data_IF_518816554868
#
_entry.id   IF_518816554868
#
_cell.length_a   1.000
_cell.length_b   1.000
_cell.length_c   1.000
_cell.angle_alpha   90.00
_cell.angle_beta   90.00
_cell.angle_gamma   90.00
#
_symmetry.space_group_name_H-M   'P 1'
#
loop_
_entity.id
_entity.type
_entity.pdbx_description
1 polymer ?
#
# COMPACT_ATOMS: atom_id res chain seq x y z
N UNK A 1 28.41 27.57 9.42
CA UNK A 1 26.78 28.63 9.36
C UNK A 1 26.50 27.38 10.00
N UNK A 2 25.71 27.29 11.05
CA UNK A 2 24.78 26.77 12.26
C UNK A 2 23.26 27.59 11.36
N UNK A 3 22.90 26.73 10.80
CA UNK A 3 21.00 27.29 10.76
C UNK A 3 20.19 27.25 11.92
N UNK A 4 19.25 28.51 12.17
CA UNK A 4 18.46 28.20 13.30
C UNK A 4 17.73 27.33 13.84
N UNK A 5 17.82 26.43 14.97
CA UNK A 5 16.94 25.43 15.07
C UNK A 5 15.55 25.52 14.80
N UNK A 6 15.09 26.80 14.51
CA UNK A 6 14.22 27.40 14.21
C UNK A 6 13.38 27.17 12.48
N UNK A 7 14.81 27.50 11.84
CA UNK A 7 14.55 27.53 10.26
C UNK A 7 14.08 25.72 10.30
N UNK A 8 14.93 24.63 10.74
CA UNK A 8 14.48 23.06 10.56
C UNK A 8 13.24 22.69 11.01
N UNK A 9 12.60 23.38 12.11
CA UNK A 9 11.40 22.99 12.73
C UNK A 9 10.36 23.00 11.68
N UNK A 10 10.33 24.44 11.03
CA UNK A 10 9.35 24.63 9.94
C UNK A 10 9.46 24.05 8.52
N UNK A 11 10.76 23.47 8.38
CA UNK A 11 10.91 22.49 6.95
C UNK A 11 10.10 21.46 7.42
N UNK A 12 10.59 20.86 8.99
CA UNK A 12 10.05 19.93 9.10
C UNK A 12 8.02 20.03 9.07
N UNK A 13 7.84 20.68 9.69
CA UNK A 13 6.60 21.19 9.68
C UNK A 13 5.93 21.20 8.43
N UNK A 14 6.34 22.08 7.48
CA UNK A 14 5.85 22.21 6.05
C UNK A 14 6.06 20.52 5.40
N UNK A 15 6.95 19.71 5.73
CA UNK A 15 7.03 18.23 5.01
C UNK A 15 5.38 17.73 5.45
N UNK A 16 5.50 17.69 6.83
CA UNK A 16 4.39 16.69 7.57
C UNK A 16 2.92 17.22 7.19
N UNK A 17 3.08 18.85 6.91
CA UNK A 17 1.82 19.40 5.84
C UNK A 17 1.30 18.42 4.57
N UNK A 18 2.74 19.04 3.65
CA UNK A 18 2.63 18.61 2.75
C UNK A 18 2.03 16.85 2.67
N UNK A 19 2.84 15.84 3.47
CA UNK A 19 2.30 14.39 3.94
C UNK A 19 0.44 14.30 3.90
N UNK A 20 -0.07 15.28 4.96
CA UNK A 20 -1.25 15.02 5.32
C UNK A 20 -2.02 15.35 4.21
N UNK A 21 -1.70 16.47 3.33
CA UNK A 21 -2.38 16.70 2.06
C UNK A 21 -2.66 16.08 1.17
N UNK A 22 -1.15 14.71 0.49
CA UNK A 22 -1.08 14.10 0.10
C UNK A 22 -2.05 12.73 0.96
N UNK A 23 -2.06 11.96 1.73
CA UNK A 23 -2.46 11.26 2.58
C UNK A 23 -4.43 11.44 2.42
N UNK A 24 -4.95 12.83 2.45
CA UNK A 24 -6.01 13.14 2.41
C UNK A 24 -6.35 13.46 0.72
N UNK A 25 -6.11 13.81 -0.13
CA UNK A 25 -6.19 13.23 -1.21
C UNK A 25 -6.04 11.84 -1.59
N UNK A 26 -4.98 10.86 -1.16
CA UNK A 26 -5.23 9.58 -1.14
C UNK A 26 -6.48 8.87 -1.27
N UNK A 27 -6.55 9.08 0.38
CA UNK A 27 -8.01 8.55 1.19
C UNK A 27 -9.21 9.19 0.59
N UNK A 28 -9.61 10.52 -0.68
CA UNK A 28 -10.81 10.65 -1.10
C UNK A 28 -10.74 10.15 -2.33
N UNK A 29 -9.59 9.80 -3.22
CA UNK A 29 -8.98 8.32 -4.57
C UNK A 29 -9.73 7.05 -3.83
N UNK A 30 -9.29 6.26 -2.85
CA UNK A 30 -10.11 5.46 -2.10
C UNK A 30 -11.44 5.18 -1.92
N UNK A 31 -12.12 6.20 -1.28
CA UNK A 31 -13.16 6.20 -1.11
C UNK A 31 -13.66 6.53 -1.96
N UNK A 32 -14.15 7.28 -3.03
CA UNK A 32 -14.65 7.37 -4.50
C UNK A 32 -14.58 5.94 -5.29
N UNK A 33 -13.00 5.31 -5.27
CA UNK A 33 -12.85 4.12 -6.47
C UNK A 33 -13.86 3.19 -5.41
N UNK A 34 -13.27 3.28 -3.87
CA UNK A 34 -14.18 1.86 -3.68
C UNK A 34 -15.54 2.10 -3.49
N UNK A 35 -16.05 3.37 -3.17
CA UNK A 35 -17.69 3.33 -3.40
C UNK A 35 -18.52 2.95 -4.47
N UNK A 36 -17.51 3.27 -6.07
CA UNK A 36 -17.72 3.12 -7.10
C UNK A 36 -17.93 1.67 -7.68
N UNK A 37 -16.72 1.01 -6.99
CA UNK A 37 -16.75 -0.39 -7.11
C UNK A 37 -17.67 -1.18 -6.78
N UNK A 38 -18.31 -0.82 -5.39
CA UNK A 38 -19.17 -1.29 -4.66
C UNK A 38 -20.78 -1.11 -5.42
N UNK A 39 -20.94 -0.18 -5.25
CA UNK A 39 -22.31 0.27 -6.43
C UNK A 39 -21.82 -0.47 -7.70
N UNK A 40 -21.27 -0.63 -8.24
CA UNK A 40 -21.17 -1.26 -9.82
C UNK A 40 -21.28 -2.79 -9.46
N UNK A 41 -20.55 -3.52 -8.62
CA UNK A 41 -20.72 -4.95 -8.18
C UNK A 41 -22.34 -5.21 -7.72
N UNK A 42 -22.40 -3.93 -6.77
CA UNK A 42 -24.26 -4.41 -6.33
C UNK A 42 -25.28 -4.39 -7.23
N UNK A 43 -24.69 -3.49 -8.40
CA UNK A 43 -26.24 -3.22 -9.23
C UNK A 43 -26.44 -4.67 -10.05
N UNK A 44 -24.67 -5.40 -10.55
CA UNK A 44 -24.71 -6.41 -11.52
C UNK A 44 -24.95 -7.74 -10.22
N UNK A 45 -24.91 -7.85 -8.70
CA UNK A 45 -25.12 -8.62 -8.29
C UNK A 45 -26.97 -8.59 -8.29
N UNK A 46 -27.44 -7.94 -8.14
CA UNK A 46 -28.88 -7.42 -8.45
C UNK A 46 -29.71 -7.77 -9.26
N UNK A 47 -28.94 -7.20 -10.66
CA UNK A 47 -29.20 -7.92 -11.93
C UNK A 47 -29.22 -9.42 -11.89
N UNK A 48 -27.90 -9.80 -11.62
CA UNK A 48 -28.25 -11.49 -11.50
C UNK A 48 -29.34 -12.36 -10.72
N UNK A 49 -29.52 -11.42 -9.85
CA UNK A 49 -30.24 -12.67 -8.50
C UNK A 49 -32.01 -12.12 -9.22
N UNK A 50 -32.02 -10.80 -9.67
CA UNK A 50 -33.53 -10.44 -10.35
C UNK A 50 -34.09 -10.94 -11.50
N UNK A 51 -33.45 -10.93 -12.50
CA UNK A 51 -33.39 -10.97 -13.81
C UNK A 51 -33.42 -12.69 -14.10
N UNK A 52 -32.00 -13.13 -13.76
CA UNK A 52 -31.60 -14.41 -14.38
C UNK A 52 -32.23 -14.95 -12.79
N UNK A 53 -32.82 -16.50 -13.44
CA UNK A 53 -33.57 -17.73 -12.86
C UNK A 53 -33.35 -18.67 -13.58
N UNK A 54 -31.65 -18.61 -12.93
CA UNK A 54 -30.29 -19.44 -14.09
C UNK A 54 -30.51 -20.84 -13.28
N UNK A 55 -30.46 -21.55 -13.77
CA UNK A 55 -30.19 -23.24 -13.54
C UNK A 55 -28.86 -22.96 -13.08
N UNK A 56 -28.80 -23.06 -11.17
CA UNK A 56 -28.07 -22.22 -10.43
C UNK A 56 -26.78 -23.13 -9.61
N UNK A 57 -26.98 -24.33 -11.11
CA UNK A 57 -25.79 -25.28 -10.74
C UNK A 57 -23.97 -25.42 -12.34
N UNK A 58 -24.26 -24.04 -12.83
CA UNK A 58 -23.23 -24.14 -14.02
C UNK A 58 -21.88 -23.55 -12.97
N UNK A 59 -20.66 -24.54 -13.33
CA UNK A 59 -19.04 -23.86 -13.10
C UNK A 59 -19.18 -22.41 -13.24
N UNK A 60 -19.53 -22.04 -14.17
CA UNK A 60 -19.42 -20.50 -14.42
C UNK A 60 -20.11 -19.88 -13.67
N UNK A 61 -21.39 -19.87 -13.02
CA UNK A 61 -21.89 -19.03 -12.23
C UNK A 61 -21.75 -18.84 -10.65
N UNK A 62 -20.77 -20.42 -10.73
CA UNK A 62 -19.76 -20.35 -9.09
C UNK A 62 -19.11 -19.48 -9.32
N UNK A 63 -18.07 -19.43 -10.08
CA UNK A 63 -17.36 -18.45 -10.32
C UNK A 63 -17.54 -17.12 -10.53
N UNK A 64 -18.33 -16.84 -11.26
CA UNK A 64 -19.00 -15.27 -11.60
C UNK A 64 -19.42 -14.68 -10.19
N UNK A 65 -20.28 -15.86 -9.09
CA UNK A 65 -20.20 -15.35 -7.57
C UNK A 65 -19.22 -14.82 -7.18
N UNK A 66 -18.82 -15.73 -6.90
CA UNK A 66 -17.04 -15.88 -6.32
C UNK A 66 -16.46 -14.57 -6.19
N UNK A 67 -16.27 -14.60 -7.83
CA UNK A 67 -15.83 -13.14 -8.11
C UNK A 67 -16.31 -11.93 -7.78
N UNK A 68 -17.39 -12.04 -7.71
CA UNK A 68 -18.46 -10.60 -7.06
C UNK A 68 -17.99 -10.37 -6.26
N UNK A 69 -18.25 -11.76 -5.15
CA UNK A 69 -18.44 -11.80 -3.82
C UNK A 69 -16.54 -10.67 -3.59
N UNK A 70 -15.88 -11.25 -4.07
CA UNK A 70 -14.53 -11.05 -3.75
C UNK A 70 -14.43 -9.44 -4.36
N UNK A 71 -14.85 -8.80 -5.03
CA UNK A 71 -14.99 -7.56 -5.55
C UNK A 71 -15.72 -6.12 -4.30
N UNK A 72 -17.04 -7.19 -4.23
CA UNK A 72 -17.16 -6.71 -2.99
C UNK A 72 -16.80 -6.14 -1.56
N UNK A 73 -16.05 -7.73 -1.54
CA UNK A 73 -15.43 -7.90 0.20
C UNK A 73 -13.86 -6.69 -0.29
N UNK A 74 -13.22 -6.48 -1.57
CA UNK A 74 -12.47 -5.92 -1.49
C UNK A 74 -12.70 -4.35 -1.57
N UNK A 75 -13.76 -3.98 -2.10
CA UNK A 75 -14.50 -2.88 -2.21
C UNK A 75 -14.40 -1.90 -1.29
N UNK A 76 -14.79 -3.09 -0.05
CA UNK A 76 -15.57 -2.94 1.20
C UNK A 76 -13.91 -2.61 2.16
N UNK A 77 -13.29 -3.36 1.94
CA UNK A 77 -11.87 -3.47 2.42
C UNK A 77 -11.28 -1.66 2.40
N UNK A 78 -11.54 -1.31 0.90
CA UNK A 78 -10.76 -0.16 0.15
C UNK A 78 -11.57 0.89 1.01
N UNK A 79 -12.96 0.90 1.29
CA UNK A 79 -13.78 2.15 2.11
C UNK A 79 -13.29 1.95 3.52
N UNK A 80 -13.02 0.82 4.15
CA UNK A 80 -12.64 0.83 5.91
C UNK A 80 -10.43 1.77 5.77
N UNK A 81 -10.35 0.93 4.89
CA UNK A 81 -9.36 1.76 4.84
C UNK A 81 -9.27 3.48 4.61
N UNK A 82 -9.76 3.94 3.25
CA UNK A 82 -9.85 5.33 2.81
C UNK A 82 -10.86 6.19 4.19
N UNK A 83 -11.51 5.80 5.15
CA UNK A 83 -12.06 5.70 6.45
C UNK A 83 -10.53 6.19 7.62
N UNK A 84 -10.13 5.08 7.64
CA UNK A 84 -9.09 5.12 8.38
C UNK A 84 -8.09 6.23 8.45
N UNK A 85 -7.72 6.35 7.06
CA UNK A 85 -7.12 7.40 6.46
C UNK A 85 -7.30 9.20 6.81
N UNK A 86 -9.03 9.11 6.42
CA UNK A 86 -9.59 10.28 6.60
C UNK A 86 -9.49 10.32 8.15
N UNK A 87 -9.97 10.18 9.01
CA UNK A 87 -9.55 9.96 10.96
C UNK A 87 -8.01 10.23 11.23
N UNK A 88 -6.97 9.35 10.34
CA UNK A 88 -5.95 9.72 10.99
C UNK A 88 -5.23 11.10 10.38
N UNK A 89 -5.83 11.71 9.43
CA UNK A 89 -5.69 12.90 8.61
C UNK A 89 -6.08 14.08 9.87
N UNK A 90 -7.36 13.72 10.33
CA UNK A 90 -8.11 15.00 11.07
C UNK A 90 -7.25 15.26 12.36
N UNK A 91 -6.28 14.60 12.75
CA UNK A 91 -5.41 14.80 14.35
C UNK A 91 -4.45 15.81 13.85
N UNK A 92 -4.94 17.04 14.63
CA UNK A 92 -3.97 18.25 14.33
C UNK A 92 -2.33 17.51 14.99
N UNK A 93 -1.45 18.17 14.03
CA UNK A 93 0.12 17.92 14.53
C UNK A 93 -0.05 18.48 15.78
N UNK A 94 0.42 18.11 17.00
CA UNK A 94 1.06 18.28 18.13
C UNK A 94 2.65 18.56 18.15
N UNK A 95 2.88 20.16 18.47
CA UNK A 95 4.27 20.57 18.66
C UNK A 95 4.94 19.61 19.51
N UNK A 96 4.28 18.54 20.08
CA UNK A 96 5.34 17.35 20.66
C UNK A 96 5.86 16.39 19.53
N UNK A 97 4.74 16.20 18.58
CA UNK A 97 4.65 14.63 18.06
C UNK A 97 6.30 15.05 16.73
N UNK A 98 6.27 16.28 16.21
CA UNK A 98 7.59 16.87 15.81
C UNK A 98 9.16 16.31 16.00
N UNK A 99 9.24 15.78 17.12
CA UNK A 99 10.20 15.64 17.67
C UNK A 99 10.61 13.85 17.66
N UNK A 100 9.35 13.90 17.90
CA UNK A 100 9.02 11.91 17.31
C UNK A 100 9.05 11.51 16.47
N UNK A 101 8.36 12.58 15.58
CA UNK A 101 8.75 11.83 13.81
C UNK A 101 9.91 12.15 13.58
N UNK A 102 10.77 13.36 13.84
CA UNK A 102 12.54 13.30 13.22
C UNK A 102 13.11 12.15 14.29
N UNK A 103 12.74 11.63 15.17
CA UNK A 103 13.67 10.05 15.34
C UNK A 103 13.21 9.15 14.47
N UNK A 104 11.81 8.93 14.50
CA UNK A 104 11.23 7.84 13.42
C UNK A 104 11.72 8.01 11.99
N UNK A 105 12.00 9.21 11.58
CA UNK A 105 11.93 9.25 9.97
C UNK A 105 13.51 9.21 9.87
N UNK A 106 14.51 9.30 10.42
CA UNK A 106 15.87 9.24 10.96
C UNK A 106 15.88 7.05 11.10
N UNK A 107 14.92 7.19 11.85
CA UNK A 107 15.58 5.85 11.70
C UNK A 107 15.00 4.99 10.50
N UNK A 108 13.64 5.60 9.91
CA UNK A 108 13.65 4.97 8.98
C UNK A 108 14.92 5.01 7.58
N UNK A 109 15.03 6.08 7.68
CA UNK A 109 16.60 6.34 6.31
C UNK A 109 17.41 5.60 6.73
N UNK A 110 17.81 5.42 8.24
CA UNK A 110 19.10 4.04 7.99
C UNK A 110 18.01 2.73 7.98
N UNK A 111 17.45 2.40 8.24
CA UNK A 111 16.80 0.83 7.84
C UNK A 111 16.44 1.17 6.49
N UNK A 112 16.10 1.93 5.38
CA UNK A 112 16.13 1.74 4.16
C UNK A 112 17.43 1.89 3.12
N UNK A 113 18.14 2.34 3.63
CA UNK A 113 19.09 2.82 3.18
C UNK A 113 20.96 1.17 3.39
N UNK A 114 20.17 0.74 5.27
CA UNK A 114 20.77 -0.87 5.06
C UNK A 114 19.58 -1.84 4.33
N UNK A 115 18.59 -1.58 3.41
CA UNK A 115 18.39 -2.45 2.48
C UNK A 115 17.16 -2.77 2.96
N UNK A 116 16.50 -2.13 4.47
CA UNK A 116 15.02 -3.09 4.91
C UNK A 116 14.02 -2.32 4.29
N UNK A 117 13.86 -2.07 3.34
CA UNK A 117 12.47 -2.15 2.34
C UNK A 117 11.13 -2.14 3.11
N UNK A 118 9.76 -1.50 3.16
CA UNK A 118 8.86 -1.20 3.35
C UNK A 118 7.76 -2.81 3.22
N UNK A 119 7.09 -3.11 3.68
CA UNK A 119 6.77 -4.52 3.39
C UNK A 119 6.36 -4.84 1.96
N UNK A 120 5.31 -3.47 1.36
CA UNK A 120 4.92 -3.37 0.11
C UNK A 120 6.38 -3.79 -1.07
N UNK A 121 7.41 -3.46 -0.60
CA UNK A 121 8.74 -3.38 -1.98
C UNK A 121 9.52 -5.11 -1.48
N UNK A 122 8.84 -5.80 -0.68
CA UNK A 122 9.76 -7.15 -0.27
C UNK A 122 9.25 -7.90 -1.27
N UNK A 123 10.91 -8.78 -1.97
CA UNK A 123 10.11 -10.06 -2.64
C UNK A 123 8.67 -10.64 -2.60
N UNK A 124 8.64 -10.98 -1.43
CA UNK A 124 7.49 -12.03 -0.68
C UNK A 124 6.15 -11.06 -1.47
N UNK A 125 6.03 -9.92 -1.12
CA UNK A 125 4.40 -9.20 -1.37
C UNK A 125 4.50 -9.55 -3.13
N UNK A 126 5.99 -9.03 -3.81
CA UNK A 126 5.76 -9.12 -5.27
C UNK A 126 5.30 -10.68 -5.75
N UNK A 127 6.02 -11.45 -4.95
CA UNK A 127 5.46 -13.12 -4.86
C UNK A 127 3.80 -13.15 -4.95
N UNK A 128 3.44 -12.80 -3.83
CA UNK A 128 2.34 -13.10 -3.41
C UNK A 128 1.65 -11.82 -4.49
N UNK A 129 1.67 -10.81 -4.65
CA UNK A 129 1.04 -9.87 -6.21
C UNK A 129 1.12 -11.07 -7.42
N UNK A 130 1.91 -11.50 -8.16
CA UNK A 130 2.43 -12.54 -9.02
C UNK A 130 1.67 -13.39 -8.80
N UNK A 131 1.67 -13.94 -8.12
CA UNK A 131 0.37 -15.30 -7.74
C UNK A 131 -0.60 -15.30 -7.80
N UNK A 132 -1.46 -14.19 -7.06
CA UNK A 132 -2.70 -13.59 -7.53
C UNK A 132 -3.13 -13.12 -8.61
N UNK A 133 -1.96 -12.72 -9.68
CA UNK A 133 -2.29 -12.40 -11.06
C UNK A 133 -1.95 -13.59 -11.83
N UNK A 134 -1.47 -14.58 -11.83
CA UNK A 134 -1.52 -15.61 -12.66
C UNK A 134 -3.00 -16.55 -12.38
N UNK A 135 -3.65 -16.59 -10.90
CA UNK A 135 -4.99 -16.89 -10.89
C UNK A 135 -6.04 -16.27 -11.75
N UNK A 136 -5.57 -14.74 -11.85
CA UNK A 136 -7.25 -14.63 -12.89
C UNK A 136 -6.35 -14.26 -14.01
N UNK A 137 -5.54 -14.65 -15.05
CA UNK A 137 -4.88 -15.48 -15.51
C UNK A 137 -5.60 -16.53 -16.23
N UNK A 138 -5.75 -17.47 -15.29
CA UNK A 138 -5.73 -18.93 -15.58
C UNK A 138 -7.50 -18.74 -15.70
N UNK A 139 -8.02 -18.34 -14.88
CA UNK A 139 -9.46 -18.18 -14.60
C UNK A 139 -10.05 -17.57 -16.19
N UNK A 140 -9.44 -16.29 -16.19
CA UNK A 140 -9.56 -15.88 -17.90
C UNK A 140 -9.20 -17.04 -18.89
N UNK A 141 -8.27 -17.06 -18.80
CA UNK A 141 -8.25 -18.19 -20.01
C UNK A 141 -9.04 -19.40 -20.08
N UNK A 142 -9.18 -20.03 -18.30
CA UNK A 142 -10.44 -21.37 -18.69
C UNK A 142 -11.19 -20.53 -19.29
N UNK A 143 -12.15 -19.52 -18.67
CA UNK A 143 -13.34 -18.71 -19.63
C UNK A 143 -13.23 -18.95 -21.05
N UNK A 144 -12.03 -18.40 -21.09
CA UNK A 144 -12.18 -18.16 -22.99
C UNK A 144 -11.85 -19.66 -23.63
N UNK A 145 -11.17 -21.12 -23.29
CA UNK A 145 -11.49 -21.80 -23.68
C UNK A 145 -12.68 -22.05 -23.62
N UNK A 146 -13.45 -22.65 -22.58
CA UNK A 146 -14.71 -23.42 -22.16
C UNK A 146 -15.74 -22.15 -23.17
N UNK A 147 -16.09 -20.75 -23.33
CA UNK A 147 -17.11 -20.34 -23.95
C UNK A 147 -16.47 -19.65 -24.98
N UNK A 148 -15.49 -19.76 -25.75
CA UNK A 148 -14.62 -19.13 -27.15
C UNK A 148 -14.47 -17.64 -26.60
N UNK A 149 -13.95 -16.77 -27.93
CA UNK A 149 -13.29 -15.27 -27.83
C UNK A 149 -14.71 -14.41 -27.19
N UNK A 150 -15.14 -14.59 -27.97
CA UNK A 150 -16.88 -14.19 -27.54
C UNK A 150 -16.94 -13.69 -26.06
N UNK A 151 -16.34 -14.51 -25.18
CA UNK A 151 -16.71 -14.14 -23.87
C UNK A 151 -15.84 -13.39 -22.88
N UNK A 152 -16.74 -11.61 -23.27
CA UNK A 152 -16.16 -10.63 -22.56
C UNK A 152 -15.31 -10.62 -21.17
N UNK A 153 -16.35 -11.77 -20.59
CA UNK A 153 -15.79 -11.94 -18.78
C UNK A 153 -14.04 -12.39 -18.92
N UNK A 154 -13.86 -13.53 -19.77
CA UNK A 154 -12.65 -13.83 -20.12
C UNK A 154 -12.08 -12.79 -20.37
N UNK A 155 -11.80 -12.05 -21.35
CA UNK A 155 -11.03 -11.12 -21.40
C UNK A 155 -10.78 -10.37 -20.53
N UNK A 156 -11.73 -9.63 -19.65
CA UNK A 156 -11.63 -9.00 -18.52
C UNK A 156 -10.49 -9.50 -17.17
N UNK A 157 -10.74 -10.93 -17.21
CA UNK A 157 -9.94 -11.56 -15.98
C UNK A 157 -8.44 -11.68 -16.57
N UNK A 158 -8.21 -11.73 -17.47
CA UNK A 158 -7.26 -12.10 -18.07
C UNK A 158 -6.06 -10.75 -18.56
N UNK A 159 -6.92 -9.51 -19.12
CA UNK A 159 -6.13 -7.93 -19.27
C UNK A 159 -5.80 -7.32 -17.85
N UNK A 160 -6.84 -8.08 -16.64
CA UNK A 160 -6.73 -7.91 -15.63
C UNK A 160 -5.12 -8.59 -14.50
N UNK A 161 -5.66 -9.61 -14.69
CA UNK A 161 -4.38 -10.73 -14.42
C UNK A 161 -3.05 -9.82 -15.15
N UNK A 162 -3.08 -9.67 -16.30
CA UNK A 162 -1.68 -8.96 -16.78
C UNK A 162 -1.59 -7.61 -16.45
N UNK A 163 -1.97 -6.52 -15.88
CA UNK A 163 -1.99 -5.80 -15.81
C UNK A 163 -1.41 -5.73 -13.77
N UNK A 164 -1.71 -6.61 -13.15
CA UNK A 164 -1.20 -6.92 -12.24
C UNK A 164 0.45 -7.73 -12.22
N UNK A 165 0.17 -8.17 -12.94
CA UNK A 165 1.64 -8.77 -13.41
C UNK A 165 2.83 -7.75 -13.87
N UNK A 166 2.18 -6.85 -14.71
CA UNK A 166 3.01 -5.85 -14.90
C UNK A 166 3.37 -4.48 -13.77
N UNK A 167 2.47 -4.52 -12.53
CA UNK A 167 2.59 -3.92 -11.67
C UNK A 167 3.68 -4.67 -10.87
N UNK A 168 3.32 -5.99 -10.60
CA UNK A 168 4.34 -6.43 -9.27
C UNK A 168 5.74 -6.83 -10.13
N UNK A 169 6.11 -7.08 -11.67
CA UNK A 169 7.08 -7.05 -11.89
C UNK A 169 8.17 -5.82 -12.52
N UNK A 170 7.53 -5.06 -13.01
CA UNK A 170 8.15 -3.91 -13.63
C UNK A 170 7.81 -2.53 -12.58
N UNK A 171 6.92 -1.83 -11.71
CA UNK A 171 6.11 -1.19 -11.25
C UNK A 171 7.18 -1.15 -9.64
N UNK A 172 6.76 -2.08 -8.86
CA UNK A 172 6.85 -2.24 -7.51
C UNK A 172 8.75 -2.29 -7.40
N UNK A 173 9.59 -2.81 -8.06
CA UNK A 173 10.39 -3.23 -8.15
C UNK A 173 11.71 -1.92 -8.95
N UNK A 174 11.29 -0.89 -9.50
CA UNK A 174 11.46 0.39 -9.82
C UNK A 174 11.06 1.08 -8.51
N UNK A 175 10.04 1.00 -8.30
CA UNK A 175 9.79 2.06 -7.15
C UNK A 175 10.43 1.83 -5.75
N UNK A 176 10.99 0.47 -5.36
CA UNK A 176 11.54 -0.01 -4.40
C UNK A 176 13.01 0.64 -4.79
N UNK A 177 13.68 0.39 -5.81
CA UNK A 177 15.24 1.06 -5.97
C UNK A 177 15.06 2.37 -6.24
N UNK A 178 14.44 3.31 -6.87
CA UNK A 178 13.75 4.91 -6.55
C UNK A 178 13.63 5.10 -4.94
N UNK A 179 13.26 4.59 -4.24
CA UNK A 179 13.34 4.90 -2.88
C UNK A 179 13.95 4.61 -1.82
N UNK A 180 14.89 3.69 -2.28
CA UNK A 180 16.21 3.64 -1.80
C UNK A 180 17.55 4.56 -2.45
N UNK A 181 17.24 4.87 -3.58
CA UNK A 181 18.59 5.62 -3.96
C UNK A 181 18.14 7.31 -3.43
N UNK A 182 17.08 7.83 -3.53
CA UNK A 182 16.44 8.64 -2.52
C UNK A 182 16.39 8.79 -1.18
N UNK A 183 16.15 7.60 -0.23
CA UNK A 183 16.99 7.81 0.85
C UNK A 183 18.15 7.65 1.19
N UNK A 184 18.96 7.52 0.57
CA UNK A 184 20.22 6.92 0.26
C UNK A 184 20.81 8.38 -0.09
N UNK A 185 20.67 9.51 -0.90
CA UNK A 185 20.73 10.92 -0.65
C UNK A 185 20.36 11.28 0.11
N UNK A 186 19.26 11.62 0.46
CA UNK A 186 18.60 12.47 1.86
C UNK A 186 19.54 11.95 2.61
N UNK A 187 20.07 10.71 3.08
CA UNK A 187 20.58 10.02 4.26
C UNK A 187 22.24 10.92 4.00
N UNK A 188 23.09 11.33 2.70
CA UNK A 188 24.04 11.67 2.65
C UNK A 188 24.12 13.40 2.59
N UNK A 189 22.96 13.89 2.54
CA UNK A 189 23.04 14.89 2.63
C UNK A 189 22.66 15.86 4.12
N UNK A 190 22.15 14.32 4.80
CA UNK A 190 21.97 14.94 6.48
C UNK A 190 23.24 14.76 7.64
N UNK A 191 23.93 13.56 6.82
CA UNK A 191 25.14 13.46 7.41
C UNK A 191 26.35 14.69 6.86
N UNK A 192 26.28 14.76 5.38
CA UNK A 192 27.29 15.93 5.22
C UNK A 192 26.85 17.38 6.10
N UNK A 193 25.85 17.86 6.61
CA UNK A 193 24.53 19.13 7.08
C UNK A 193 25.48 18.58 8.92
N UNK A 194 26.26 17.40 9.32
CA UNK A 194 26.40 17.27 10.81
C UNK A 194 24.81 17.16 11.64
N UNK A 195 23.97 16.91 11.08
CA UNK A 195 22.50 17.09 11.67
C UNK A 195 22.46 15.26 12.03
N UNK A 196 23.30 13.91 11.48
CA UNK A 196 22.80 12.91 11.94
C UNK A 196 24.41 12.49 12.19
N UNK A 197 24.81 11.75 13.44
CA UNK A 197 25.82 11.46 13.89
C UNK A 197 25.72 9.84 13.15
N UNK A 198 26.83 9.31 12.42
CA UNK A 198 26.45 7.75 12.13
C UNK A 198 27.05 7.44 13.80
N UNK A 199 25.94 6.31 13.79
CA UNK A 199 26.16 5.57 15.07
C UNK A 199 27.26 4.39 15.19
N UNK A 200 28.20 4.82 15.75
CA UNK A 200 29.72 4.61 15.48
C UNK A 200 29.81 2.50 15.91
N UNK A 201 28.70 1.93 16.39
CA UNK A 201 28.57 0.81 16.45
C UNK A 201 27.33 0.06 16.29
N UNK A 202 27.13 -1.18 16.02
CA UNK A 202 26.31 -1.35 15.44
C UNK A 202 24.72 -1.88 16.39
N UNK A 203 25.17 -1.93 17.69
CA UNK A 203 24.61 -2.06 18.85
C UNK A 203 24.18 -0.96 19.75
N UNK A 204 23.75 0.31 19.01
CA UNK A 204 22.86 1.42 19.39
C UNK A 204 22.13 1.52 18.59
N UNK A 205 21.99 1.26 17.73
CA UNK A 205 20.72 1.11 17.12
C UNK A 205 19.41 -0.43 17.53
N UNK A 206 20.19 -1.02 17.88
CA UNK A 206 19.40 -2.09 18.80
C UNK A 206 19.10 -1.50 20.48
N UNK A 207 19.92 -1.04 20.97
CA UNK A 207 20.11 -0.23 22.79
C UNK A 207 18.76 0.26 22.85
N UNK A 208 18.24 0.90 21.61
CA UNK A 208 16.87 2.47 21.53
C UNK A 208 15.59 1.51 21.50
N UNK A 209 15.39 0.42 21.19
CA UNK A 209 13.68 -0.45 21.05
C UNK A 209 13.80 -0.23 22.95
N UNK A 210 12.80 0.43 23.42
CA UNK A 210 12.15 0.17 23.97
C UNK A 210 11.17 -0.93 25.18
N UNK A 211 11.14 -1.57 24.15
CA UNK A 211 10.79 -2.86 24.81
C UNK A 211 11.80 -3.94 24.66
N UNK A 212 12.95 -3.93 25.24
CA UNK A 212 13.93 -4.91 26.21
C UNK A 212 13.98 -4.45 27.82
N UNK A 213 13.18 -3.48 28.16
CA UNK A 213 12.52 -3.53 29.67
C UNK A 213 11.29 -4.23 29.74
N UNK A 214 11.31 -5.22 29.47
CA UNK A 214 10.50 -6.15 30.44
C UNK A 214 10.32 -7.20 30.14
N UNK A 215 10.80 -7.46 32.14
CA UNK A 215 10.47 -8.87 32.43
C UNK A 215 11.65 -9.89 32.91
N UNK A 216 12.50 -9.27 33.76
CA UNK A 216 13.31 -10.31 34.58
C UNK A 216 12.95 -9.38 35.75
N UNK A 217 11.70 -9.62 36.64
CA UNK A 217 11.73 -8.95 38.09
C UNK A 217 10.06 -9.43 38.42
N UNK A 218 9.79 -10.51 38.57
CA UNK A 218 9.08 -11.94 39.55
C UNK A 218 9.58 -12.93 39.64
#
# INVERSE_FOLDING_TARGET
MHGSPDSETEMYRQTMLQRHYAYRRHSRVLLVSGTSIFLAASIVLFGLLVVKKIPQYTVYSIINLGVLCFLVLASLVMIVLGIYFLSVTRRMVDSREVPRFRQQERRRLFREAQGRLPWGYRRTSRVILFSASLVFVLVGSCILLLFGPSALDGWGYAVFGLMISFIALFVLPRAGERARQESATRLAHYLMLGEIRVPTTVDEVQSNDPETYRGEDE
#
